data_IF_317781697227
#
_entry.id   IF_317781697227
#
_cell.length_a   1.000
_cell.length_b   1.000
_cell.length_c   1.000
_cell.angle_alpha   90.00
_cell.angle_beta   90.00
_cell.angle_gamma   90.00
#
_symmetry.space_group_name_H-M   'P 1'
#
loop_
_entity.id
_entity.type
_entity.pdbx_description
1 polymer ?
#
# COMPACT_ATOMS: atom_id res chain seq x y z
N UNK A 1 -17.24 4.34 -16.43
CA UNK A 1 -16.41 4.24 -17.01
C UNK A 1 -15.60 3.92 -16.33
N UNK A 2 -14.62 3.00 -16.09
CA UNK A 2 -13.50 2.21 -15.75
C UNK A 2 -12.49 3.30 -16.23
N UNK A 3 -11.70 3.83 -14.15
CA UNK A 3 -10.88 4.38 -14.38
C UNK A 3 -9.91 4.50 -15.07
N UNK A 4 -8.80 5.43 -15.80
CA UNK A 4 -7.46 4.91 -15.75
C UNK A 4 -6.70 4.01 -14.98
N UNK A 5 -5.92 2.95 -15.49
CA UNK A 5 -4.66 2.56 -14.89
C UNK A 5 -3.33 2.55 -15.57
N UNK A 6 -2.93 2.91 -14.56
CA UNK A 6 -1.24 3.64 -15.07
C UNK A 6 -0.67 2.34 -14.85
N UNK A 7 0.59 1.71 -16.02
CA UNK A 7 1.19 0.38 -15.79
C UNK A 7 2.35 1.05 -15.78
N UNK A 8 3.38 -0.50 -14.83
CA UNK A 8 4.86 -0.32 -15.06
C UNK A 8 5.03 -1.26 -15.02
N UNK A 9 6.51 -1.72 -15.63
CA UNK A 9 7.20 -3.15 -15.90
C UNK A 9 6.26 -3.96 -17.33
N UNK A 10 7.25 -5.53 -17.17
CA UNK A 10 6.87 -6.52 -18.40
C UNK A 10 5.24 -6.88 -18.49
N UNK A 11 4.66 -7.12 -19.64
CA UNK A 11 3.00 -7.39 -19.78
C UNK A 11 2.91 -8.85 -19.36
N UNK A 12 3.76 -9.74 -19.26
CA UNK A 12 3.90 -11.24 -19.40
C UNK A 12 4.23 -11.23 -17.75
N UNK A 13 4.41 -10.81 -16.93
CA UNK A 13 4.59 -10.92 -15.55
C UNK A 13 3.76 -11.83 -15.23
N UNK A 14 4.10 -13.15 -14.31
CA UNK A 14 3.53 -14.36 -13.98
C UNK A 14 1.63 -13.82 -13.05
N UNK A 15 1.80 -12.31 -12.42
CA UNK A 15 1.13 -11.71 -11.29
C UNK A 15 1.42 -9.98 -11.27
N UNK A 16 0.45 -9.30 -11.20
CA UNK A 16 0.55 -7.43 -11.32
C UNK A 16 0.15 -7.63 -9.35
N UNK A 17 1.06 -6.38 -8.79
CA UNK A 17 0.96 -5.79 -7.80
C UNK A 17 -0.47 -4.71 -8.61
N UNK A 18 -0.76 -4.45 -7.76
CA UNK A 18 -2.28 -3.25 -7.88
C UNK A 18 -2.15 -2.63 -6.71
N UNK A 19 -1.59 -1.36 -6.74
CA UNK A 19 -1.19 -0.02 -5.53
C UNK A 19 -2.29 0.47 -5.75
N UNK A 20 -2.86 1.04 -4.88
CA UNK A 20 -3.95 2.78 -4.12
C UNK A 20 -3.53 3.35 -3.81
N UNK A 21 -3.48 4.66 -3.80
CA UNK A 21 -2.95 6.12 -3.66
C UNK A 21 -3.22 6.22 -2.08
N UNK A 22 -3.02 7.09 -1.39
CA UNK A 22 -3.20 7.53 0.26
C UNK A 22 -4.35 8.41 -0.29
N UNK A 23 -4.62 9.25 1.01
CA UNK A 23 -5.86 10.40 0.84
C UNK A 23 -5.60 11.48 0.32
N UNK A 24 -4.33 11.82 0.71
CA UNK A 24 -4.04 13.35 0.10
C UNK A 24 -3.67 13.63 -1.64
N UNK A 25 -3.05 12.46 -2.10
CA UNK A 25 -2.11 12.49 -3.25
C UNK A 25 -2.50 11.23 -4.33
N UNK A 26 -2.33 11.90 -5.78
CA UNK A 26 -2.76 11.22 -6.35
C UNK A 26 -1.52 9.95 -6.76
N UNK A 27 -2.36 8.94 -7.47
CA UNK A 27 -1.70 7.26 -8.03
C UNK A 27 -0.38 7.93 -8.72
N UNK A 28 -0.14 9.02 -9.34
CA UNK A 28 1.34 9.01 -10.23
C UNK A 28 2.25 10.30 -8.97
N UNK A 29 1.57 10.77 -7.71
CA UNK A 29 2.40 11.15 -6.72
C UNK A 29 3.92 10.82 -6.77
N UNK A 30 4.90 11.60 -6.83
CA UNK A 30 6.43 11.20 -6.72
C UNK A 30 6.57 9.90 -6.18
N UNK A 31 5.97 9.61 -4.27
CA UNK A 31 6.28 8.27 -4.16
C UNK A 31 5.86 6.98 -4.70
N UNK A 32 4.44 7.56 -5.25
CA UNK A 32 3.75 6.26 -5.53
C UNK A 32 4.93 5.68 -7.39
N UNK A 33 5.06 6.96 -7.96
CA UNK A 33 6.01 6.89 -9.04
C UNK A 33 7.07 6.37 -8.73
N UNK A 34 7.80 6.50 -7.66
CA UNK A 34 8.98 5.83 -7.73
C UNK A 34 8.79 4.39 -6.95
N UNK A 35 8.05 4.26 -6.35
CA UNK A 35 7.81 2.94 -5.74
C UNK A 35 7.56 1.71 -7.20
N UNK A 36 6.72 1.85 -7.84
CA UNK A 36 6.07 1.44 -9.23
C UNK A 36 7.08 1.17 -10.50
N UNK A 37 7.87 2.19 -10.73
CA UNK A 37 9.21 2.40 -11.49
C UNK A 37 10.00 1.19 -11.06
N UNK A 38 10.71 1.60 -9.66
CA UNK A 38 11.25 0.89 -9.15
C UNK A 38 11.39 -0.30 -8.86
N UNK A 39 10.06 -1.00 -8.93
CA UNK A 39 9.75 -2.19 -9.02
C UNK A 39 9.72 -2.67 -10.53
N UNK A 40 8.88 -2.00 -11.20
CA UNK A 40 8.85 -2.16 -12.80
C UNK A 40 10.37 -2.33 -13.62
N UNK A 41 11.63 -1.76 -12.93
CA UNK A 41 12.72 -1.46 -13.43
C UNK A 41 13.63 -3.00 -12.74
N UNK A 42 12.85 -3.54 -11.82
CA UNK A 42 13.04 -4.77 -11.36
C UNK A 42 12.05 -5.90 -12.21
N UNK A 43 11.46 -5.97 -12.80
CA UNK A 43 10.91 -6.91 -13.69
C UNK A 43 9.50 -7.07 -13.52
N UNK A 44 8.87 -6.64 -11.94
CA UNK A 44 7.62 -6.78 -11.74
C UNK A 44 6.71 -6.00 -12.54
N UNK A 45 5.31 -6.48 -12.68
CA UNK A 45 4.37 -5.83 -12.77
C UNK A 45 3.42 -5.31 -12.21
N UNK A 46 3.45 -3.73 -12.11
CA UNK A 46 2.96 -2.96 -11.43
C UNK A 46 1.45 -2.18 -12.07
N UNK A 47 0.17 -2.10 -11.60
CA UNK A 47 -0.94 -1.45 -11.87
C UNK A 47 -1.29 -0.32 -10.31
N UNK A 48 -1.31 0.78 -10.98
CA UNK A 48 -1.85 1.70 -10.34
C UNK A 48 -3.08 2.21 -11.08
N UNK A 49 -4.56 3.00 -9.87
CA UNK A 49 -5.35 3.30 -10.04
C UNK A 49 -6.02 4.46 -8.98
N UNK A 50 -6.86 5.07 -9.27
CA UNK A 50 -7.32 6.58 -8.61
C UNK A 50 -8.85 5.70 -7.99
N UNK A 51 -8.80 6.01 -6.59
CA UNK A 51 -10.36 6.17 -6.19
C UNK A 51 -11.06 7.24 -6.75
N UNK A 52 -12.15 7.25 -7.29
CA UNK A 52 -13.64 8.05 -7.26
C UNK A 52 -13.26 9.41 -7.13
N UNK A 53 -12.98 9.66 -5.97
CA UNK A 53 -13.22 10.95 -5.43
C UNK A 53 -11.71 11.74 -5.74
N UNK A 54 -10.59 10.72 -6.46
CA UNK A 54 -9.62 11.33 -7.00
C UNK A 54 -9.36 11.40 -8.24
N UNK A 55 -9.94 10.59 -9.47
CA UNK A 55 -10.07 10.86 -10.13
C UNK A 55 -11.38 12.28 -10.31
N UNK A 56 -12.27 12.70 -9.91
CA UNK A 56 -13.06 13.47 -9.75
C UNK A 56 -11.99 15.02 -9.78
N UNK A 57 -10.82 14.70 -8.80
CA UNK A 57 -10.08 15.62 -8.28
C UNK A 57 -9.52 16.49 -9.54
N UNK A 58 -8.70 15.04 -10.42
CA UNK A 58 -8.14 15.86 -11.71
C UNK A 58 -8.97 16.15 -12.32
N UNK A 59 -9.92 15.66 -12.61
CA UNK A 59 -10.91 16.18 -13.68
C UNK A 59 -11.51 17.76 -13.56
N UNK A 60 -12.02 17.77 -12.54
CA UNK A 60 -12.65 18.95 -11.42
C UNK A 60 -11.42 20.19 -11.47
N UNK A 61 -10.17 19.85 -11.01
CA UNK A 61 -9.31 20.57 -10.43
C UNK A 61 -9.33 21.03 -8.80
N UNK A 62 -10.63 20.67 -8.37
CA UNK A 62 -11.58 21.04 -7.01
C UNK A 62 -11.08 20.04 -6.03
N UNK A 63 -10.57 20.45 -4.72
CA UNK A 63 -9.96 19.16 -3.94
C UNK A 63 -11.74 18.67 -3.18
N UNK A 64 -11.53 17.50 -2.89
CA UNK A 64 -12.43 16.97 -2.64
C UNK A 64 -12.41 15.80 -1.38
N UNK A 65 -12.94 15.55 -0.11
CA UNK A 65 -12.31 14.99 1.04
C UNK A 65 -12.32 13.45 0.38
N UNK A 66 -11.63 12.03 1.05
CA UNK A 66 -11.71 10.88 0.75
C UNK A 66 -13.16 9.96 0.51
N UNK A 67 -13.84 9.51 -0.47
CA UNK A 67 -15.06 9.05 -0.22
C UNK A 67 -14.99 8.10 0.97
N UNK A 68 -16.17 7.78 1.75
CA UNK A 68 -16.47 6.66 2.65
C UNK A 68 -15.92 5.56 2.34
N UNK A 69 -15.53 4.68 3.28
CA UNK A 69 -14.73 3.01 3.08
C UNK A 69 -15.58 2.40 2.52
N UNK A 70 -17.16 2.18 2.53
CA UNK A 70 -17.86 1.44 1.40
C UNK A 70 -17.77 1.32 0.13
N UNK A 71 -17.09 2.75 -0.81
CA UNK A 71 -17.10 3.40 -1.94
C UNK A 71 -15.70 3.09 -2.13
N UNK A 72 -14.58 2.80 -1.75
CA UNK A 72 -13.79 2.69 -1.59
C UNK A 72 -13.24 0.95 -1.82
N UNK A 73 -14.20 0.35 -0.50
CA UNK A 73 -14.02 -0.88 -1.41
C UNK A 73 -14.82 -1.45 -2.46
N UNK A 74 -15.73 -0.88 -2.46
CA UNK A 74 -16.40 -1.60 -3.61
C UNK A 74 -15.49 -1.11 -5.52
N UNK A 75 -14.50 -0.07 -5.20
CA UNK A 75 -14.06 0.52 -6.19
C UNK A 75 -12.58 -0.35 -6.30
N UNK A 76 -12.34 -0.81 -5.03
CA UNK A 76 -11.20 -1.61 -4.97
C UNK A 76 -11.89 -3.93 -5.74
N UNK A 77 -13.08 -3.82 -5.31
CA UNK A 77 -13.78 -4.94 -5.68
C UNK A 77 -13.77 -5.11 -7.31
N UNK A 78 -14.22 -3.55 -7.44
CA UNK A 78 -14.35 -3.66 -9.23
C UNK A 78 -12.95 -3.44 -9.95
N UNK A 79 -11.65 -3.20 -9.27
CA UNK A 79 -10.25 -3.15 -9.98
C UNK A 79 -9.85 -4.52 -9.94
N UNK A 80 -10.29 -5.01 -8.74
CA UNK A 80 -9.65 -6.90 -8.16
C UNK A 80 -10.34 -7.46 -9.81
N UNK A 81 -11.45 -7.09 -10.15
CA UNK A 81 -11.94 -8.13 -11.17
C UNK A 81 -11.95 -7.70 -12.51
N UNK A 82 -11.48 -6.72 -12.56
CA UNK A 82 -11.17 -5.79 -14.13
C UNK A 82 -9.88 -6.38 -14.23
N UNK A 83 -9.00 -6.90 -13.44
CA UNK A 83 -8.05 -7.05 -13.62
C UNK A 83 -7.55 -8.89 -13.53
N UNK A 84 -8.82 -9.64 -13.98
CA UNK A 84 -8.40 -10.80 -13.35
C UNK A 84 -8.53 -11.46 -12.32
N UNK A 85 -8.78 -10.91 -11.32
CA UNK A 85 -9.26 -11.20 -9.86
C UNK A 85 -7.82 -12.35 -8.98
N UNK A 86 -8.16 -12.82 -8.00
CA UNK A 86 -7.47 -14.14 -7.37
C UNK A 86 -6.46 -13.82 -7.03
N UNK A 87 -6.01 -15.24 -6.96
CA UNK A 87 -4.14 -14.79 -7.02
C UNK A 87 -3.46 -15.10 -8.23
N UNK A 88 -3.98 -14.41 -9.42
CA UNK A 88 -3.20 -13.40 -10.21
C UNK A 88 -2.29 -12.09 -9.91
N UNK A 89 -3.04 -11.39 -8.15
CA UNK A 89 -3.06 -10.17 -7.85
C UNK A 89 -2.15 -10.40 -6.45
N UNK A 90 -1.44 -9.13 -6.60
CA UNK A 90 -1.15 -9.03 -4.96
C UNK A 90 -1.39 -6.92 -4.79
N UNK A 91 -2.38 -7.26 -3.86
CA UNK A 91 -2.88 -5.68 -3.61
C UNK A 91 -1.93 -5.25 -2.51
N UNK A 92 -2.60 -3.92 -2.65
CA UNK A 92 -1.49 -2.92 -1.71
C UNK A 92 -2.11 -1.12 -1.76
N UNK A 93 -1.32 -0.57 -1.47
CA UNK A 93 -0.85 1.05 -1.59
C UNK A 93 -0.71 1.97 -0.07
N UNK A 94 -0.36 2.88 -0.53
CA UNK A 94 -0.01 3.95 0.69
C UNK A 94 -0.98 4.17 1.27
N UNK A 95 -1.03 4.06 2.89
CA UNK A 95 -1.54 4.84 4.08
C UNK A 95 -3.28 4.24 3.57
N UNK A 96 -4.22 5.21 3.51
CA UNK A 96 -5.29 4.61 3.41
C UNK A 96 -5.45 3.60 2.21
N UNK A 97 -5.31 3.53 1.10
CA UNK A 97 -4.86 2.74 0.10
C UNK A 97 -4.67 0.91 0.38
N UNK A 98 -3.66 1.23 1.13
CA UNK A 98 -3.22 -0.06 1.73
C UNK A 98 -4.30 -0.90 2.60
N UNK A 99 -4.86 0.26 3.72
CA UNK A 99 -5.81 0.01 4.59
C UNK A 99 -6.78 -0.45 3.79
N UNK A 100 -7.72 0.21 2.61
CA UNK A 100 -8.82 -0.38 1.76
C UNK A 100 -8.19 -1.56 1.45
N UNK A 101 -7.02 -1.80 0.60
CA UNK A 101 -7.01 -3.30 0.59
C UNK A 101 -6.83 -4.42 1.00
N UNK A 102 -6.37 -4.34 2.48
CA UNK A 102 -6.55 -4.92 3.58
C UNK A 102 -7.47 -5.60 4.10
N UNK A 103 -8.89 -5.06 4.10
CA UNK A 103 -9.84 -5.00 4.09
C UNK A 103 -10.55 -5.99 3.45
N UNK A 104 -10.06 -6.45 1.73
CA UNK A 104 -10.95 -7.26 0.97
C UNK A 104 -9.74 -7.54 0.74
N UNK A 105 -8.61 -8.20 1.14
CA UNK A 105 -7.75 -9.11 0.52
C UNK A 105 -8.08 -10.32 0.90
N UNK A 106 -8.59 -11.13 1.77
CA UNK A 106 -9.17 -12.17 2.32
C UNK A 106 -10.65 -12.52 1.61
N UNK A 107 -10.96 -11.52 1.38
CA UNK A 107 -12.60 -11.70 0.43
C UNK A 107 -12.43 -11.95 -1.11
N UNK A 108 -11.11 -10.88 -1.59
CA UNK A 108 -10.62 -11.47 -2.83
C UNK A 108 -9.61 -12.27 -3.18
N UNK A 109 -9.42 -13.51 -2.52
CA UNK A 109 -8.57 -14.55 -2.77
C UNK A 109 -6.86 -14.05 -3.29
N UNK A 110 -6.39 -12.77 -2.79
CA UNK A 110 -5.77 -12.50 -4.07
C UNK A 110 -3.92 -13.06 -3.02
N UNK A 111 -3.25 -13.49 -3.91
CA UNK A 111 -1.67 -13.73 -3.63
C UNK A 111 -1.15 -13.51 -2.33
N UNK A 112 -1.19 -12.27 -2.18
CA UNK A 112 -0.83 -11.32 -1.31
C UNK A 112 -1.01 -9.81 -1.33
N UNK A 113 -0.43 -9.34 -0.12
CA UNK A 113 -0.86 -7.66 0.61
C UNK A 113 0.51 -7.20 0.39
N UNK A 114 0.32 -6.21 0.35
CA UNK A 114 1.49 -5.21 0.09
C UNK A 114 0.63 -3.37 0.88
N UNK A 115 1.17 -3.36 2.24
CA UNK A 115 0.93 -1.86 2.95
C UNK A 115 2.38 -0.88 2.86
N UNK A 116 2.15 0.37 2.29
CA UNK A 116 2.92 1.36 2.63
C UNK A 116 2.91 2.33 3.47
N UNK A 117 3.26 2.23 5.13
CA UNK A 117 3.33 3.63 5.91
C UNK A 117 1.47 3.19 6.50
N UNK A 118 0.94 1.74 6.67
CA UNK A 118 -0.03 1.47 7.18
C UNK A 118 -0.82 2.48 8.53
N UNK A 119 -1.92 2.88 8.39
CA UNK A 119 -2.24 3.45 9.37
C UNK A 119 -3.52 3.23 10.13
N UNK A 120 -2.44 2.54 11.59
CA UNK A 120 -2.95 1.90 12.48
C UNK A 120 -4.14 2.64 13.67
N UNK A 121 -3.65 3.83 13.39
CA UNK A 121 -4.36 4.79 14.54
C UNK A 121 -4.29 6.21 13.28
N UNK A 122 -5.13 7.11 13.80
CA UNK A 122 -4.83 8.49 14.07
C UNK A 122 -3.83 8.87 14.98
N UNK A 123 -3.18 10.09 14.13
CA UNK A 123 -2.30 10.39 14.88
C UNK A 123 -2.79 11.00 16.24
N UNK A 124 -2.18 10.96 17.52
CA UNK A 124 -2.59 11.74 18.55
C UNK A 124 -3.96 10.66 19.07
N UNK A 125 -4.02 9.84 18.56
CA UNK A 125 -5.27 8.77 19.41
C UNK A 125 -4.67 7.32 19.11
N UNK A 126 -3.87 7.06 20.25
CA UNK A 126 -3.35 6.02 19.55
C UNK A 126 -4.27 3.89 20.33
N UNK A 127 -5.24 4.82 20.94
CA UNK A 127 -6.54 4.11 21.26
C UNK A 127 -7.46 3.74 19.87
N UNK A 128 -7.62 4.48 19.01
CA UNK A 128 -8.65 4.47 18.22
C UNK A 128 -7.79 3.38 17.10
N UNK A 129 -7.61 2.18 17.27
CA UNK A 129 -6.74 1.36 16.52
C UNK A 129 -7.62 0.95 15.16
N UNK A 130 -7.26 0.64 13.89
CA UNK A 130 -8.00 0.20 12.85
C UNK A 130 -6.93 -1.39 12.49
N UNK A 131 -6.85 -2.24 13.36
CA UNK A 131 -6.07 -3.63 13.45
C UNK A 131 -6.74 -4.81 13.85
N UNK A 132 -8.22 -4.69 13.93
CA UNK A 132 -9.65 -5.93 14.30
C UNK A 132 -9.37 -6.73 12.81
N UNK A 133 -9.33 -6.25 11.54
CA UNK A 133 -9.38 -7.08 10.37
C UNK A 133 -7.48 -8.24 10.46
N UNK A 134 -7.05 -7.33 10.68
CA UNK A 134 -5.88 -7.71 10.70
C UNK A 134 -5.40 -8.80 11.86
N UNK A 135 -5.77 -9.17 13.10
CA UNK A 135 -5.85 -9.95 13.54
C UNK A 135 -5.82 -11.41 13.38
N UNK A 136 -6.63 -11.35 12.24
CA UNK A 136 -6.94 -12.65 11.57
C UNK A 136 -6.58 -12.56 9.94
N UNK A 137 -6.10 -12.11 9.40
CA UNK A 137 -5.72 -11.54 8.07
C UNK A 137 -5.02 -13.07 8.00
N UNK A 138 -5.59 -13.66 6.37
CA UNK A 138 -5.40 -15.17 5.89
C UNK A 138 -4.23 -14.72 5.29
N UNK A 139 -4.57 -14.14 4.50
CA UNK A 139 -3.29 -13.14 3.05
C UNK A 139 -2.32 -12.93 3.46
N UNK A 140 -1.26 -13.64 3.08
CA UNK A 140 0.38 -13.27 3.23
C UNK A 140 0.72 -11.41 2.95
N UNK A 141 0.92 -11.08 3.77
CA UNK A 141 1.26 -9.63 3.72
C UNK A 141 2.79 -9.12 4.03
N UNK A 142 2.72 -8.41 3.40
CA UNK A 142 4.27 -6.93 3.84
C UNK A 142 3.52 -5.76 4.32
N UNK A 143 3.52 -5.26 5.90
CA UNK A 143 3.54 -3.86 6.16
C UNK A 143 5.07 -3.69 6.17
N UNK A 144 5.09 -2.32 5.19
CA UNK A 144 6.57 -1.47 5.05
C UNK A 144 6.49 -0.16 5.89
N UNK A 145 6.95 0.12 7.03
CA UNK A 145 6.33 1.13 7.93
C UNK A 145 7.38 2.05 8.40
N UNK A 146 7.40 3.47 8.74
CA UNK A 146 8.41 4.26 9.26
C UNK A 146 8.42 3.72 10.80
N UNK A 147 9.83 3.58 11.77
CA UNK A 147 9.92 3.32 12.86
C UNK A 147 9.28 4.50 13.50
N UNK A 148 9.18 5.98 13.29
CA UNK A 148 8.79 6.65 13.62
C UNK A 148 7.16 7.39 13.01
N UNK A 149 6.34 6.25 12.50
CA UNK A 149 5.69 6.56 11.67
C UNK A 149 4.71 7.19 12.82
N UNK A 150 3.71 8.16 12.69
CA UNK A 150 2.80 9.40 13.68
C UNK A 150 1.85 8.38 13.60
N UNK A 151 1.14 7.48 12.52
CA UNK A 151 0.23 6.77 12.50
C UNK A 151 0.04 5.46 13.11
N UNK A 152 1.02 4.54 13.56
CA UNK A 152 1.46 3.66 14.68
C UNK A 152 3.29 3.08 14.04
N UNK A 153 4.04 3.74 14.85
CA UNK A 153 5.45 3.51 14.84
C UNK A 153 5.49 2.08 14.91
N UNK A 154 7.42 2.17 15.29
CA UNK A 154 7.36 0.49 15.97
C UNK A 154 7.46 0.19 17.26
N UNK A 155 7.38 1.28 18.42
CA UNK A 155 6.86 1.06 19.31
C UNK A 155 5.39 0.45 19.76
N UNK A 156 5.17 1.48 18.84
CA UNK A 156 3.51 0.88 18.62
C UNK A 156 2.96 0.08 18.35
N UNK A 157 3.48 -0.35 17.72
CA UNK A 157 3.07 -1.84 16.74
C UNK A 157 3.78 -2.97 17.41
N UNK A 158 4.62 -3.11 17.56
CA UNK A 158 4.96 -4.28 18.87
C UNK A 158 4.37 -5.00 19.90
N UNK A 159 3.43 -3.93 20.22
CA UNK A 159 2.38 -4.48 21.05
C UNK A 159 1.23 -5.00 21.00
N UNK A 160 0.69 -4.58 19.12
CA UNK A 160 -0.48 -5.21 18.83
C UNK A 160 -0.49 -6.65 18.32
N UNK A 161 -1.42 -7.49 18.89
CA UNK A 161 -1.96 -8.68 18.47
C UNK A 161 -2.35 -8.51 16.56
N UNK A 162 -1.06 -9.59 16.00
CA UNK A 162 -2.07 -9.50 14.32
C UNK A 162 -1.31 -10.49 14.19
N UNK A 163 -1.73 -11.04 12.81
CA UNK A 163 -1.72 -12.24 12.18
C UNK A 163 -0.28 -12.52 12.09
N UNK A 164 -0.09 -14.04 11.99
CA UNK A 164 1.24 -14.46 11.74
C UNK A 164 1.53 -14.28 10.12
N UNK A 165 0.28 -13.81 9.43
CA UNK A 165 1.03 -13.62 7.68
C UNK A 165 1.27 -12.74 7.30
N UNK A 166 1.50 -11.45 8.55
CA UNK A 166 1.69 -10.09 8.54
C UNK A 166 3.11 -10.23 9.12
N UNK A 167 4.44 -9.97 7.80
CA UNK A 167 5.55 -9.38 7.95
C UNK A 167 5.98 -7.78 7.99
N UNK A 168 6.71 -7.30 9.08
CA UNK A 168 7.33 -5.72 8.63
C UNK A 168 8.56 -6.06 8.43
N UNK A 169 8.82 -4.44 7.40
CA UNK A 169 9.64 -4.19 7.21
C UNK A 169 9.71 -2.36 7.65
N UNK A 170 11.03 -2.31 8.58
CA UNK A 170 11.37 -0.96 8.96
C UNK A 170 11.64 0.07 8.72
N UNK A 171 11.28 1.38 8.18
CA UNK A 171 12.22 1.82 7.40
C UNK A 171 13.24 2.83 8.71
N UNK A 172 14.26 2.96 8.58
CA UNK A 172 15.40 3.62 9.67
C UNK A 172 14.72 5.08 9.89
N UNK A 173 14.68 5.38 11.23
CA UNK A 173 13.75 6.86 11.47
C UNK A 173 13.10 6.83 10.63
N UNK A 174 12.50 6.47 9.48
CA UNK A 174 11.41 6.84 8.81
C UNK A 174 9.98 7.67 9.37
N UNK A 175 9.55 8.58 8.62
CA UNK A 175 8.37 9.23 9.27
C UNK A 175 7.51 8.00 8.19
N UNK A 176 5.75 8.99 7.93
CA UNK A 176 4.74 8.03 7.40
C UNK A 176 5.19 8.10 5.94
N UNK A 177 5.70 8.83 5.21
CA UNK A 177 7.03 9.17 4.21
C UNK A 177 7.73 8.46 3.84
N UNK A 178 8.32 7.75 5.15
CA UNK A 178 9.69 7.53 4.63
C UNK A 178 10.93 8.45 5.29
N UNK A 179 10.23 9.53 5.59
CA UNK A 179 11.25 10.38 5.85
C UNK A 179 12.25 10.60 6.74
N UNK A 180 13.33 10.32 7.02
CA UNK A 180 14.17 10.29 8.06
C UNK A 180 14.47 11.52 9.14
N UNK A 181 14.71 11.70 10.28
CA UNK A 181 15.70 12.95 11.01
C UNK A 181 17.10 13.18 10.47
N UNK A 182 17.40 13.88 9.67
CA UNK A 182 19.33 14.03 9.60
C UNK A 182 20.27 13.43 10.85
N UNK A 183 19.92 13.11 11.66
CA UNK A 183 20.66 12.45 12.92
C UNK A 183 20.90 10.97 12.51
N UNK A 184 19.86 10.71 11.40
CA UNK A 184 19.95 9.38 10.85
C UNK A 184 21.33 8.71 10.24
N UNK A 185 21.74 9.85 9.56
CA UNK A 185 22.26 9.21 8.84
C UNK A 185 22.27 9.12 7.19
N UNK A 186 20.94 9.13 6.91
CA UNK A 186 19.96 8.34 6.04
C UNK A 186 18.94 9.43 5.53
N UNK A 187 18.80 8.83 4.10
CA UNK A 187 18.07 10.34 3.10
C UNK A 187 16.61 9.42 3.00
N UNK A 188 15.87 9.95 2.79
CA UNK A 188 14.38 9.85 1.71
C UNK A 188 14.28 8.90 0.62
N UNK A 189 15.90 9.29 -0.03
CA UNK A 189 16.02 8.00 -0.63
C UNK A 189 16.21 6.91 -0.39
N UNK A 190 16.92 6.82 0.31
CA UNK A 190 17.98 5.68 0.91
C UNK A 190 16.61 4.40 1.76
N UNK A 191 15.62 4.99 2.07
CA UNK A 191 14.41 4.69 2.94
C UNK A 191 13.60 3.96 1.63
N UNK A 192 13.33 4.99 0.74
CA UNK A 192 12.79 4.24 -0.21
C UNK A 192 13.41 3.17 -1.11
N UNK A 193 14.69 3.23 -1.22
CA UNK A 193 15.23 2.10 -2.10
C UNK A 193 14.72 0.65 -1.00
N UNK A 194 15.44 1.08 -0.05
CA UNK A 194 14.97 -0.11 1.21
C UNK A 194 13.60 -1.01 0.83
N UNK A 195 12.41 0.13 0.76
CA UNK A 195 11.04 -0.37 0.52
C UNK A 195 10.77 -1.12 -0.58
N UNK A 196 11.36 -0.46 -1.88
CA UNK A 196 11.66 -1.55 -2.87
C UNK A 196 12.08 -2.48 -3.24
N UNK A 197 13.04 -2.70 -2.13
CA UNK A 197 13.79 -3.90 -2.10
C UNK A 197 12.86 -5.16 -1.29
N UNK A 198 12.79 -4.81 -0.25
CA UNK A 198 11.38 -5.26 0.50
C UNK A 198 10.30 -5.67 0.31
N UNK A 199 10.05 -4.57 -0.97
CA UNK A 199 8.98 -5.09 -1.21
C UNK A 199 9.16 -6.27 -2.85
N UNK A 200 9.78 -6.37 -3.66
CA UNK A 200 10.96 -7.25 -4.19
C UNK A 200 10.89 -8.52 -4.45
N UNK A 201 11.61 -8.48 -2.85
CA UNK A 201 11.78 -9.93 -2.11
C UNK A 201 10.40 -10.37 -2.19
N UNK A 202 9.52 -9.68 -1.51
CA UNK A 202 8.05 -10.01 -1.14
C UNK A 202 7.44 -10.81 -2.01
N UNK A 203 7.58 -9.99 -3.09
CA UNK A 203 6.71 -10.29 -4.65
C UNK A 203 7.23 -11.55 -5.22
N UNK A 204 8.42 -11.58 -5.04
CA UNK A 204 9.71 -13.21 -5.38
C UNK A 204 8.63 -14.15 -4.55
N UNK A 205 8.92 -14.09 -3.00
CA UNK A 205 8.54 -14.98 -2.30
C UNK A 205 6.61 -15.72 -2.77
N UNK A 206 6.14 -14.54 -2.83
CA UNK A 206 4.65 -15.08 -3.65
C UNK A 206 4.66 -15.61 -5.08
N UNK A 207 5.87 -15.16 -5.73
CA UNK A 207 5.48 -16.36 -7.11
C UNK A 207 6.22 -17.53 -7.20
N UNK A 208 6.63 -18.11 -6.33
CA UNK A 208 7.45 -20.08 -5.95
C UNK A 208 5.76 -20.58 -6.27
#
# INVERSE_FOLDING_TARGET
MSAAILFDGPKDAPFTLVLAHGAGAPMDSPFMAAVAQGLGARGRRVARFEFPYMVERRASGRKKPPDRQPVLLECWRAIVAELGGGSGLVIGGKSMGGRMASLVADECGVRGLVCLGYPFHPPGKPEKLRTAHLETLRTPALIVQGERDSFGGRADVEGYALSPAIRFTWMTDGDHGFRPRKASGLTEADNLAAAIEAVDAFLAACGG
#
